data_IF_116255488851
#
_entry.id   IF_116255488851
#
_cell.length_a   1.000
_cell.length_b   1.000
_cell.length_c   1.000
_cell.angle_alpha   90.00
_cell.angle_beta   90.00
_cell.angle_gamma   90.00
#
_symmetry.space_group_name_H-M   'P 1'
#
loop_
_entity.id
_entity.type
_entity.pdbx_description
1 polymer ?
#
# COMPACT_ATOMS: atom_id res chain seq x y z
N UNK A 1 33.63 32.28 0.21
CA UNK A 1 33.76 30.83 1.02
C UNK A 1 33.81 30.52 1.77
N UNK A 2 33.15 30.62 3.26
CA UNK A 2 33.00 29.80 4.26
C UNK A 2 31.36 28.66 4.02
N UNK A 3 30.94 28.97 3.13
CA UNK A 3 29.82 28.49 3.02
C UNK A 3 29.75 27.36 1.99
N UNK A 4 31.08 27.54 0.55
CA UNK A 4 30.84 26.74 -0.43
C UNK A 4 30.69 25.27 -0.04
N UNK A 5 31.51 24.76 0.49
CA UNK A 5 31.82 23.40 0.89
C UNK A 5 30.30 22.67 1.70
N UNK A 6 29.68 23.50 2.39
CA UNK A 6 28.32 22.55 2.88
C UNK A 6 27.36 22.66 1.02
N UNK A 7 27.32 23.45 0.09
CA UNK A 7 26.59 23.23 -0.68
C UNK A 7 27.26 22.25 -1.10
N UNK A 8 28.83 22.26 -1.47
CA UNK A 8 29.49 21.07 -2.42
C UNK A 8 29.28 19.82 -2.24
N UNK A 9 29.44 19.43 -0.20
CA UNK A 9 28.85 18.37 0.57
C UNK A 9 27.02 18.12 0.26
N UNK A 10 26.81 19.23 0.54
CA UNK A 10 25.24 18.54 0.27
C UNK A 10 24.55 18.08 -0.62
N UNK A 11 25.53 18.84 -2.18
CA UNK A 11 25.22 18.29 -3.67
C UNK A 11 25.68 16.93 -4.08
N UNK A 12 27.20 16.40 -3.46
CA UNK A 12 27.89 15.45 -3.63
C UNK A 12 26.81 14.03 -2.43
N UNK A 13 26.72 14.55 -1.59
CA UNK A 13 25.37 13.62 -0.52
C UNK A 13 24.05 13.23 -1.10
N UNK A 14 23.43 14.33 -2.08
CA UNK A 14 22.54 14.19 -2.98
C UNK A 14 22.20 13.10 -3.82
N UNK A 15 23.69 13.56 -5.04
CA UNK A 15 24.08 12.76 -6.42
C UNK A 15 24.17 11.53 -5.71
N UNK A 16 24.95 10.77 -5.09
CA UNK A 16 25.29 9.63 -4.41
C UNK A 16 23.94 9.17 -3.69
N UNK A 17 23.45 9.71 -3.07
CA UNK A 17 21.79 9.28 -2.36
C UNK A 17 21.16 9.15 -3.39
N UNK A 18 21.02 9.45 -4.64
CA UNK A 18 20.23 8.91 -6.08
C UNK A 18 20.77 7.32 -6.38
N UNK A 19 22.01 7.38 -6.82
CA UNK A 19 22.77 5.66 -7.10
C UNK A 19 22.43 5.03 -5.42
N UNK A 20 22.42 5.45 -4.57
CA UNK A 20 22.02 4.54 -3.84
C UNK A 20 20.41 4.47 -3.70
N UNK A 21 19.83 4.96 -3.83
CA UNK A 21 18.56 4.79 -4.51
C UNK A 21 17.78 3.96 -5.30
N UNK A 22 18.84 3.96 -6.64
CA UNK A 22 18.63 3.19 -7.81
C UNK A 22 19.58 2.21 -7.78
N UNK A 23 20.56 1.42 -6.31
CA UNK A 23 20.81 -0.08 -6.46
C UNK A 23 19.88 -0.66 -5.08
N UNK A 24 19.09 -0.01 -4.45
CA UNK A 24 17.94 0.04 -3.53
C UNK A 24 17.36 -1.01 -4.43
N UNK A 25 16.85 -0.16 -5.33
CA UNK A 25 15.36 -0.43 -6.62
C UNK A 25 15.83 -2.00 -7.40
N UNK A 26 17.39 -1.77 -7.96
CA UNK A 26 17.70 -3.06 -8.42
C UNK A 26 17.52 -3.99 -7.42
N UNK A 27 18.18 -3.89 -6.16
CA UNK A 27 17.89 -5.39 -4.95
C UNK A 27 16.19 -5.83 -4.70
N UNK A 28 15.22 -4.73 -4.52
CA UNK A 28 14.06 -4.96 -4.57
C UNK A 28 13.62 -5.78 -5.94
N UNK A 29 13.82 -5.40 -7.22
CA UNK A 29 13.48 -5.73 -8.24
C UNK A 29 13.70 -7.53 -8.56
N UNK A 30 14.94 -7.40 -8.16
CA UNK A 30 15.87 -8.70 -8.54
C UNK A 30 15.66 -9.94 -7.55
N UNK A 31 15.95 -9.28 -6.54
CA UNK A 31 16.41 -10.28 -5.27
C UNK A 31 15.24 -10.25 -4.05
N UNK A 32 14.17 -9.10 -4.56
CA UNK A 32 13.26 -8.85 -3.28
C UNK A 32 13.35 -8.41 -1.93
N UNK A 33 14.45 -7.86 -1.90
CA UNK A 33 15.50 -7.25 -0.67
C UNK A 33 14.29 -5.91 -0.23
N UNK A 34 14.43 -5.28 0.84
CA UNK A 34 13.36 -4.33 1.03
C UNK A 34 14.44 -2.80 0.38
N UNK A 35 13.16 -2.26 0.22
CA UNK A 35 13.61 -1.03 -0.14
C UNK A 35 13.60 0.55 0.81
N UNK A 36 14.62 0.52 1.74
CA UNK A 36 14.53 1.59 2.08
C UNK A 36 14.20 2.80 2.49
N UNK A 37 14.18 3.83 1.26
CA UNK A 37 13.39 4.53 1.02
C UNK A 37 11.93 4.24 1.85
N UNK A 38 11.15 3.55 0.78
CA UNK A 38 9.88 3.09 1.20
C UNK A 38 9.74 2.53 2.34
N UNK A 39 10.46 1.92 3.41
CA UNK A 39 10.64 1.58 4.92
C UNK A 39 11.04 2.35 5.59
N UNK A 40 11.69 3.52 4.81
CA UNK A 40 11.79 4.42 5.98
C UNK A 40 10.84 5.87 6.07
N UNK A 41 9.80 5.42 5.11
CA UNK A 41 8.44 6.80 4.93
C UNK A 41 7.76 6.01 5.53
N UNK A 42 7.45 4.76 5.46
CA UNK A 42 5.95 3.56 6.24
C UNK A 42 6.36 3.68 7.85
N UNK A 43 7.72 3.51 7.81
CA UNK A 43 7.81 3.34 9.79
C UNK A 43 7.24 4.94 10.02
N UNK A 44 7.85 6.28 9.12
CA UNK A 44 7.67 7.33 9.94
C UNK A 44 6.35 8.04 10.20
N UNK A 45 5.84 7.60 9.16
CA UNK A 45 4.10 7.30 9.07
C UNK A 45 3.15 6.91 10.24
N UNK A 46 4.02 5.91 10.75
CA UNK A 46 3.56 5.00 11.77
C UNK A 46 3.45 5.83 13.35
N UNK A 47 4.90 6.10 13.59
CA UNK A 47 5.16 6.94 14.25
C UNK A 47 4.39 8.51 14.61
N UNK A 48 4.54 8.81 13.39
CA UNK A 48 3.98 10.60 13.68
C UNK A 48 2.28 10.28 14.16
N UNK A 49 1.98 11.27 15.15
CA UNK A 49 0.29 11.86 15.74
C UNK A 49 -0.38 11.83 14.33
N UNK A 50 -1.55 11.05 14.90
CA UNK A 50 -2.25 10.96 13.60
C UNK A 50 -3.21 11.90 13.44
N UNK A 51 -3.83 12.85 13.89
CA UNK A 51 -4.00 14.21 13.95
C UNK A 51 -3.19 15.11 12.52
N UNK A 52 -1.91 14.70 12.62
CA UNK A 52 -0.85 15.22 11.19
C UNK A 52 -1.28 14.45 9.96
N UNK A 53 -1.13 13.21 10.07
CA UNK A 53 -1.43 12.31 9.17
C UNK A 53 -2.82 12.25 8.03
N UNK A 54 -3.57 12.63 9.25
CA UNK A 54 -4.95 13.24 8.71
C UNK A 54 -5.33 13.83 8.02
N UNK A 55 -4.36 15.35 8.53
CA UNK A 55 -4.23 16.79 7.80
C UNK A 55 -3.77 16.73 6.51
N UNK A 56 -2.33 15.84 6.74
CA UNK A 56 -1.71 15.54 5.39
C UNK A 56 -2.69 14.90 4.20
N UNK A 57 -3.22 13.29 4.85
CA UNK A 57 -4.39 12.94 3.73
C UNK A 57 -5.50 14.10 3.09
N UNK A 58 -5.74 14.75 4.15
CA UNK A 58 -7.22 15.54 3.42
C UNK A 58 -6.51 16.79 2.63
N UNK A 59 -5.65 16.84 3.08
CA UNK A 59 -4.88 18.36 1.86
C UNK A 59 -4.44 17.71 0.45
N UNK A 60 -3.78 16.62 0.76
CA UNK A 60 -3.80 15.56 -0.65
C UNK A 60 -4.37 15.25 -1.08
N UNK A 61 -5.71 15.14 -0.72
CA UNK A 61 -7.20 14.70 -1.52
C UNK A 61 -7.74 15.40 -2.27
N UNK A 62 -7.61 16.99 -1.45
CA UNK A 62 -8.16 17.90 -1.83
C UNK A 62 -7.44 18.59 -2.84
N UNK A 63 -6.21 18.71 -3.26
CA UNK A 63 -4.94 19.15 -4.03
C UNK A 63 -5.04 18.00 -5.34
N UNK A 64 -5.43 16.96 -5.08
CA UNK A 64 -5.54 15.81 -6.49
C UNK A 64 -6.87 16.42 -6.87
N UNK A 65 -7.42 16.34 -6.11
CA UNK A 65 -8.86 17.04 -7.28
C UNK A 65 -8.86 18.20 -7.35
N UNK A 66 -8.91 18.87 -6.45
CA UNK A 66 -8.99 20.75 -7.17
C UNK A 66 -7.83 20.98 -7.98
N UNK A 67 -6.84 20.20 -8.40
CA UNK A 67 -6.31 20.41 -9.68
C UNK A 67 -5.93 19.57 -10.74
N UNK A 68 -7.60 18.99 -10.53
CA UNK A 68 -7.49 17.50 -11.29
C UNK A 68 -6.59 16.88 -12.02
N UNK A 69 -5.49 16.15 -10.93
CA UNK A 69 -4.63 15.52 -11.51
C UNK A 69 -4.71 13.64 -11.53
N UNK A 70 -5.99 13.42 -11.84
CA UNK A 70 -6.11 12.05 -12.31
C UNK A 70 -6.92 11.31 -11.29
N UNK A 71 -7.08 9.88 -10.98
CA UNK A 71 -7.62 9.13 -10.15
C UNK A 71 -7.04 9.86 -8.53
N UNK A 72 -7.76 9.62 -7.50
CA UNK A 72 -7.35 10.23 -6.03
C UNK A 72 -6.11 9.44 -5.58
N UNK A 73 -6.67 7.92 -6.02
CA UNK A 73 -5.87 6.82 -5.03
C UNK A 73 -4.41 6.69 -5.37
N UNK A 74 -4.49 6.72 -7.12
CA UNK A 74 -3.19 5.91 -7.75
C UNK A 74 -2.24 7.78 -7.99
N UNK A 75 -2.68 8.54 -8.22
CA UNK A 75 -2.06 9.91 -7.58
C UNK A 75 -1.82 10.40 -6.28
N UNK A 76 -2.43 9.68 -5.55
CA UNK A 76 -2.26 9.78 -3.86
C UNK A 76 -1.02 9.12 -3.74
N UNK A 77 -0.45 7.60 -4.40
CA UNK A 77 0.24 6.88 -4.14
C UNK A 77 1.63 7.24 -5.15
N UNK A 78 0.83 8.00 -6.14
CA UNK A 78 2.91 8.11 -6.79
C UNK A 78 3.16 9.58 -5.91
N UNK A 79 2.41 10.63 -5.27
CA UNK A 79 3.15 11.30 -4.56
C UNK A 79 3.94 10.80 -3.67
N UNK A 80 3.42 10.13 -2.59
CA UNK A 80 3.67 9.58 -2.11
C UNK A 80 4.74 8.36 -1.86
N UNK A 81 5.07 8.08 -2.74
CA UNK A 81 6.34 7.20 -3.36
C UNK A 81 7.54 8.07 -3.74
N UNK A 82 6.99 9.56 -4.38
CA UNK A 82 7.94 10.53 -4.76
C UNK A 82 8.33 11.13 -3.24
N UNK A 83 7.73 11.79 -2.42
CA UNK A 83 8.22 12.04 -0.75
C UNK A 83 9.09 11.22 -0.57
N UNK A 84 8.68 9.64 -0.17
CA UNK A 84 9.51 8.51 0.00
C UNK A 84 10.99 8.95 -0.70
N UNK A 85 11.00 8.45 -1.83
CA UNK A 85 12.24 8.94 -2.22
C UNK A 85 12.44 10.44 -1.92
N UNK A 86 12.37 11.26 -2.30
CA UNK A 86 12.91 12.37 -2.33
C UNK A 86 13.14 12.51 -0.84
N UNK A 87 12.40 12.49 0.26
CA UNK A 87 13.14 12.94 1.55
C UNK A 87 14.50 11.84 1.97
N UNK A 88 14.64 10.93 1.20
CA UNK A 88 15.82 10.19 1.41
C UNK A 88 17.00 10.77 0.66
N UNK A 89 16.71 11.11 -0.63
CA UNK A 89 17.67 11.81 -1.03
C UNK A 89 18.48 12.99 -0.39
N UNK A 90 17.33 14.22 0.26
CA UNK A 90 17.46 14.85 0.83
C UNK A 90 18.35 14.74 2.12
N UNK A 91 17.86 13.57 2.67
CA UNK A 91 18.77 13.20 3.95
C UNK A 91 19.97 12.47 3.74
N UNK A 92 20.47 12.20 2.57
CA UNK A 92 21.21 12.40 1.63
C UNK A 92 22.59 13.62 1.52
N UNK A 93 21.81 14.60 1.07
CA UNK A 93 22.52 15.71 1.33
C UNK A 93 22.67 16.31 2.83
N UNK A 94 21.99 15.40 3.97
CA UNK A 94 22.06 16.09 5.06
C UNK A 94 23.10 15.21 5.75
N UNK A 95 23.83 14.00 5.56
CA UNK A 95 24.42 12.89 5.99
C UNK A 95 25.83 13.58 4.90
N UNK A 96 25.98 14.06 3.65
CA UNK A 96 27.01 14.27 2.93
C UNK A 96 27.45 15.74 4.10
N UNK A 97 27.03 16.42 4.36
CA UNK A 97 27.22 17.53 4.91
C UNK A 97 27.80 17.08 6.45
N UNK A 98 27.17 16.60 7.05
CA UNK A 98 27.73 15.76 8.58
C UNK A 98 28.91 15.27 8.23
N UNK A 99 28.86 14.61 7.06
CA UNK A 99 30.45 13.82 6.75
C UNK A 99 31.46 14.93 6.51
N UNK A 100 30.88 15.56 5.83
CA UNK A 100 32.09 16.40 5.26
C UNK A 100 32.57 17.35 6.79
N UNK A 101 31.69 17.73 7.70
CA UNK A 101 32.18 18.30 9.12
C UNK A 101 32.93 17.21 9.92
N UNK A 102 32.68 15.92 10.21
CA UNK A 102 33.46 15.26 10.56
C UNK A 102 35.05 15.66 10.25
N UNK A 103 34.85 15.25 8.60
CA UNK A 103 36.23 15.19 8.26
C UNK A 103 36.67 16.48 8.31
N UNK A 104 36.60 17.37 8.30
CA UNK A 104 37.52 18.85 8.59
C UNK A 104 37.31 18.98 10.06
N UNK A 105 36.80 18.03 10.95
CA UNK A 105 37.47 18.15 12.50
C UNK A 105 38.36 17.27 12.92
N UNK A 106 38.29 15.94 12.15
CA UNK A 106 39.26 14.96 12.32
C UNK A 106 39.50 14.16 11.09
N UNK A 107 40.51 15.13 10.54
CA UNK A 107 40.82 14.52 9.08
C UNK A 107 41.52 13.35 8.72
N UNK A 108 42.39 13.24 9.79
CA UNK A 108 43.13 11.46 10.24
C UNK A 108 42.41 10.53 10.48
N UNK A 109 41.03 10.58 10.75
CA UNK A 109 40.44 9.98 11.16
C UNK A 109 39.72 9.22 10.16
N UNK A 110 39.67 9.58 8.80
CA UNK A 110 38.92 9.14 7.96
C UNK A 110 38.41 8.15 7.59
N UNK A 111 39.12 7.12 7.31
CA UNK A 111 38.62 5.50 7.53
C UNK A 111 37.55 5.27 8.63
N UNK A 112 38.08 5.64 10.18
CA UNK A 112 36.74 5.41 11.08
C UNK A 112 35.54 6.27 11.15
N UNK A 113 35.70 7.84 10.47
CA UNK A 113 34.41 8.16 10.05
C UNK A 113 33.13 7.91 9.04
N UNK A 114 34.34 7.53 8.34
CA UNK A 114 33.22 6.70 7.31
C UNK A 114 32.87 5.24 7.70
N UNK A 115 33.05 4.53 8.08
CA UNK A 115 32.87 3.36 9.50
C UNK A 115 31.90 3.71 9.82
N UNK A 116 32.20 4.37 10.61
CA UNK A 116 30.77 5.35 11.80
C UNK A 116 29.52 6.06 11.23
N UNK A 117 30.01 6.62 9.69
CA UNK A 117 28.47 7.30 8.99
C UNK A 117 27.94 6.00 8.54
N UNK A 118 28.81 5.06 7.48
CA UNK A 118 28.01 3.84 7.31
C UNK A 118 27.50 3.23 8.10
N UNK A 119 27.72 2.83 9.54
CA UNK A 119 27.30 1.91 10.61
C UNK A 119 26.05 2.65 11.28
N UNK A 120 25.87 4.08 10.93
CA UNK A 120 25.45 4.63 11.91
C UNK A 120 23.55 4.55 10.91
N UNK A 121 24.10 4.61 9.71
CA UNK A 121 23.02 4.45 8.18
C UNK A 121 22.21 3.01 8.52
N UNK A 122 23.36 2.38 8.21
CA UNK A 122 22.73 0.45 8.39
C UNK A 122 22.14 0.37 9.59
N UNK A 123 22.94 1.02 11.10
CA UNK A 123 22.14 0.53 12.06
C UNK A 123 20.38 1.07 12.02
N UNK A 124 20.44 2.90 11.83
CA UNK A 124 19.23 2.96 11.54
C UNK A 124 18.29 2.26 10.52
N UNK A 125 18.93 1.75 9.37
CA UNK A 125 18.00 1.10 8.59
C UNK A 125 17.64 -0.27 9.14
N UNK A 126 18.66 -1.15 9.49
CA UNK A 126 18.11 -1.92 10.15
C UNK A 126 16.63 -1.68 11.56
N UNK A 127 17.04 -0.82 11.97
CA UNK A 127 16.19 -0.78 13.41
C UNK A 127 14.96 -0.19 12.28
N UNK A 128 14.44 0.38 11.45
CA UNK A 128 13.55 0.49 10.95
C UNK A 128 12.87 -0.89 10.03
N UNK A 129 13.47 -1.72 9.52
CA UNK A 129 12.79 -3.06 9.50
C UNK A 129 12.29 -3.83 10.38
N UNK A 130 13.20 -3.92 11.65
CA UNK A 130 12.69 -4.05 12.25
C UNK A 130 11.43 -3.97 12.97
N UNK A 131 11.16 -2.84 13.37
CA UNK A 131 10.00 -1.94 13.23
C UNK A 131 8.74 -2.69 12.34
N UNK A 132 8.93 -2.39 10.97
CA UNK A 132 8.46 -3.15 10.24
C UNK A 132 8.10 -4.43 10.09
N UNK A 133 8.84 -5.15 10.61
CA UNK A 133 8.45 -6.87 9.99
C UNK A 133 9.74 -6.86 9.28
N UNK A 134 9.65 -8.57 9.48
CA UNK A 134 10.41 -8.76 8.19
C UNK A 134 10.30 -9.22 6.78
N UNK A 135 10.80 -8.41 5.53
CA UNK A 135 10.36 -8.81 4.16
C UNK A 135 10.55 -10.11 3.99
N UNK A 136 10.24 -10.54 2.65
CA UNK A 136 9.88 -11.92 2.14
C UNK A 136 11.76 -12.34 2.54
N UNK A 137 12.59 -12.11 1.98
CA UNK A 137 13.75 -12.29 2.29
C UNK A 137 14.55 -12.64 3.72
N UNK A 138 14.54 -13.23 4.69
CA UNK A 138 14.74 -13.50 5.85
C UNK A 138 15.92 -12.38 6.54
N UNK A 139 16.03 -12.44 7.55
CA UNK A 139 17.06 -11.33 8.65
C UNK A 139 18.44 -11.39 8.05
N UNK A 140 19.50 -12.34 8.06
CA UNK A 140 20.28 -12.52 7.23
C UNK A 140 20.70 -11.38 6.07
N UNK A 141 19.75 -12.05 4.87
CA UNK A 141 20.19 -10.96 3.49
C UNK A 141 19.55 -10.02 3.91
N UNK A 142 19.17 -10.01 4.71
CA UNK A 142 18.50 -8.07 4.89
C UNK A 142 19.32 -7.50 5.50
N UNK A 143 20.30 -8.12 6.56
CA UNK A 143 21.00 -6.87 7.32
C UNK A 143 22.25 -7.05 6.62
N UNK A 144 23.03 -8.17 5.76
CA UNK A 144 24.22 -8.27 4.55
C UNK A 144 23.56 -6.87 3.36
N UNK A 145 22.35 -7.19 3.16
CA UNK A 145 22.43 -5.85 2.24
C UNK A 145 22.22 -4.58 2.61
N UNK A 146 21.51 -4.31 3.44
CA UNK A 146 21.84 -2.43 4.23
C UNK A 146 23.22 -2.77 4.51
N UNK A 147 23.95 -3.45 5.18
CA UNK A 147 25.12 -3.35 5.27
C UNK A 147 25.97 -2.84 4.66
N UNK A 148 25.99 -4.02 3.26
CA UNK A 148 26.85 -3.14 2.39
C UNK A 148 26.81 -2.17 1.79
N UNK A 149 25.49 -1.83 1.33
CA UNK A 149 25.25 -0.81 0.63
C UNK A 149 25.72 0.50 1.26
N UNK A 150 25.56 0.77 3.07
CA UNK A 150 25.16 1.53 3.67
C UNK A 150 27.13 2.11 3.87
N UNK A 151 27.83 0.97 4.08
CA UNK A 151 29.09 1.06 4.22
C UNK A 151 29.68 1.50 2.66
N UNK A 152 29.18 0.98 1.66
CA UNK A 152 29.75 1.11 0.48
C UNK A 152 29.17 3.02 0.29
N UNK A 153 28.27 3.42 0.60
CA UNK A 153 27.73 4.07 0.30
C UNK A 153 28.75 5.80 0.61
N UNK A 154 29.04 5.58 2.24
CA UNK A 154 29.53 6.07 2.89
C UNK A 154 31.20 6.33 2.73
N UNK A 155 31.26 4.87 2.22
CA UNK A 155 32.92 5.20 2.11
C UNK A 155 33.49 5.82 0.86
N UNK A 156 32.10 5.91 -0.54
CA UNK A 156 32.09 6.28 -1.76
C UNK A 156 32.17 8.19 -1.69
N UNK A 157 31.15 8.20 -0.75
CA UNK A 157 31.15 9.63 -0.12
C UNK A 157 32.48 10.66 0.64
N UNK A 158 33.16 9.27 1.01
CA UNK A 158 34.25 10.16 2.15
C UNK A 158 34.90 10.24 0.94
N UNK A 159 35.76 9.24 -0.20
CA UNK A 159 36.48 9.06 -1.09
C UNK A 159 36.02 10.75 -1.78
N UNK A 160 34.85 10.73 -2.37
CA UNK A 160 35.02 11.94 -3.04
C UNK A 160 35.18 13.18 -2.04
N UNK A 161 34.38 13.36 -1.02
CA UNK A 161 35.09 14.76 -0.57
C UNK A 161 36.33 14.84 0.19
N UNK A 162 37.11 13.64 0.12
CA UNK A 162 38.35 14.39 0.03
C UNK A 162 39.29 14.00 -1.27
N UNK A 163 38.96 13.36 -2.74
CA UNK A 163 39.29 13.61 -3.61
C UNK A 163 38.70 15.01 -3.97
N UNK A 164 38.05 16.04 -4.12
CA UNK A 164 37.27 17.14 -4.02
C UNK A 164 38.93 18.02 -3.66
N UNK A 165 39.50 17.64 -2.34
CA UNK A 165 41.05 18.75 -1.71
C UNK A 165 42.14 18.27 -2.77
N UNK A 166 42.07 17.02 -3.13
CA UNK A 166 43.54 16.73 -4.20
C UNK A 166 43.84 17.34 -5.29
N UNK A 167 42.44 18.44 -5.93
CA UNK A 167 42.62 18.92 -7.33
C UNK A 167 42.96 20.74 -7.25
N UNK A 168 43.33 21.15 -5.76
CA UNK A 168 43.86 22.44 -5.77
C UNK A 168 44.76 21.91 -4.55
N UNK A 169 46.24 21.96 -4.67
CA UNK A 169 47.44 21.77 -4.34
C UNK A 169 47.60 22.91 -3.38
N UNK A 170 47.14 24.17 -3.52
CA UNK A 170 47.67 25.34 -2.81
C UNK A 170 46.97 25.74 -1.39
N UNK A 171 45.21 24.89 -1.73
CA UNK A 171 44.39 25.05 -0.28
C UNK A 171 43.61 23.72 0.02
N UNK A 172 44.05 23.28 1.37
CA UNK A 172 43.48 22.16 1.36
C UNK A 172 42.06 22.53 1.91
N UNK A 173 41.10 23.03 1.32
CA UNK A 173 40.01 22.91 1.40
C UNK A 173 38.74 21.40 1.36
N UNK A 174 38.64 20.91 2.24
CA UNK A 174 37.77 19.69 2.34
C UNK A 174 36.26 20.09 1.74
N UNK A 175 35.89 18.89 0.85
CA UNK A 175 34.47 19.55 0.57
C UNK A 175 34.55 20.50 -0.50
N UNK A 176 35.00 21.04 -1.53
CA UNK A 176 34.82 22.18 -2.29
C UNK A 176 35.13 21.44 -3.59
N UNK A 177 33.75 21.07 -4.05
CA UNK A 177 33.93 20.26 -5.49
C UNK A 177 34.07 21.23 -6.91
N UNK A 178 34.93 20.67 -7.82
CA UNK A 178 35.16 21.45 -9.37
C UNK A 178 34.08 21.05 -9.86
N UNK A 179 33.68 21.85 -10.65
CA UNK A 179 32.72 22.08 -12.26
C UNK A 179 32.68 20.60 -12.99
N UNK A 180 33.92 20.33 -12.84
CA UNK A 180 34.48 18.92 -13.96
C UNK A 180 33.81 17.40 -13.14
N UNK A 181 34.22 17.41 -11.64
CA UNK A 181 34.01 16.39 -10.83
C UNK A 181 32.75 16.54 -10.42
N UNK A 182 31.84 17.58 -10.27
CA UNK A 182 30.84 17.61 -9.85
C UNK A 182 29.69 16.98 -11.27
N UNK A 183 30.24 17.34 -12.89
CA UNK A 183 29.49 16.76 -14.04
C UNK A 183 30.09 14.94 -13.72
N UNK A 184 30.99 14.95 -13.48
CA UNK A 184 31.15 13.47 -13.04
C UNK A 184 30.62 12.33 -12.54
N UNK A 185 30.31 12.59 -10.97
CA UNK A 185 29.67 12.68 -10.14
C UNK A 185 28.00 12.42 -10.32
N UNK A 186 27.90 13.71 -11.13
CA UNK A 186 25.90 13.79 -11.90
C UNK A 186 26.00 12.71 -12.73
N UNK A 187 26.93 12.48 -13.94
CA UNK A 187 26.58 11.53 -14.85
C UNK A 187 26.90 10.07 -14.17
N UNK A 188 27.74 9.56 -13.34
CA UNK A 188 27.81 8.58 -12.77
C UNK A 188 26.57 8.23 -12.03
N UNK A 189 26.11 9.23 -10.97
CA UNK A 189 24.96 9.09 -10.73
C UNK A 189 23.57 8.63 -11.33
N UNK A 190 23.78 9.62 -12.81
CA UNK A 190 22.29 9.07 -13.56
C UNK A 190 22.65 7.67 -14.13
N UNK A 191 23.71 7.80 -14.67
CA UNK A 191 24.13 6.40 -15.34
C UNK A 191 23.94 5.41 -14.30
N UNK A 192 24.24 5.22 -13.19
CA UNK A 192 23.56 4.25 -11.71
C UNK A 192 22.15 3.95 -12.00
N UNK A 193 21.51 5.40 -11.98
CA UNK A 193 20.05 5.25 -11.78
C UNK A 193 19.42 4.76 -13.08
N UNK A 194 19.87 5.18 -14.41
CA UNK A 194 19.19 5.03 -15.97
C UNK A 194 19.63 3.10 -16.12
N UNK A 195 21.04 2.85 -15.96
CA UNK A 195 21.09 1.34 -15.80
C UNK A 195 20.21 0.73 -14.85
N UNK A 196 19.91 1.09 -13.53
CA UNK A 196 19.59 0.35 -12.43
C UNK A 196 17.77 0.10 -13.23
N UNK A 197 17.29 1.13 -13.34
CA UNK A 197 15.93 1.36 -14.15
C UNK A 197 15.72 0.45 -15.14
N UNK A 198 16.98 0.33 -15.84
CA UNK A 198 16.84 -0.53 -17.58
C UNK A 198 16.87 -1.88 -16.94
N UNK A 199 17.51 -2.33 -15.81
CA UNK A 199 17.81 -3.91 -15.46
C UNK A 199 16.51 -4.24 -14.60
N UNK A 200 16.26 -3.49 -14.00
CA UNK A 200 14.92 -3.73 -13.17
C UNK A 200 13.22 -3.66 -14.15
N UNK A 201 13.64 -2.70 -15.13
CA UNK A 201 12.45 -2.98 -16.52
C UNK A 201 12.70 -4.91 -17.25
N UNK A 202 13.69 -5.58 -17.24
CA UNK A 202 14.34 -7.06 -17.76
C UNK A 202 13.67 -7.54 -16.46
N UNK A 203 14.26 -6.86 -15.45
CA UNK A 203 13.34 -8.12 -14.49
C UNK A 203 11.93 -8.18 -14.20
N UNK A 204 11.34 -7.13 -14.46
CA UNK A 204 9.61 -7.02 -14.37
C UNK A 204 8.81 -7.34 -15.40
N UNK A 205 9.54 -7.81 -16.49
CA UNK A 205 8.68 -8.17 -17.82
C UNK A 205 8.02 -9.56 -17.20
N UNK A 206 6.22 -9.79 -17.37
CA UNK A 206 6.61 -10.76 -17.21
C UNK A 206 7.04 -12.02 -18.14
N UNK A 207 7.60 -13.14 -17.49
CA UNK A 207 8.17 -13.90 -18.17
C UNK A 207 6.93 -14.91 -18.38
N UNK A 208 7.10 -15.30 -20.00
CA UNK A 208 6.14 -16.17 -20.71
C UNK A 208 6.57 -17.64 -19.37
N UNK A 209 5.09 -17.15 -18.54
CA UNK A 209 4.62 -18.64 -18.19
C UNK A 209 4.76 -19.59 -18.93
N UNK A 210 5.03 -20.44 -19.39
CA UNK A 210 5.38 -21.59 -20.07
C UNK A 210 3.75 -21.85 -19.21
N UNK A 211 3.13 -22.63 -20.20
CA UNK A 211 1.49 -22.86 -20.13
C UNK A 211 1.60 -23.57 -19.31
N UNK A 212 1.70 -23.65 -17.94
CA UNK A 212 1.44 -24.74 -16.69
C UNK A 212 -0.17 -25.35 -17.63
N UNK A 213 0.01 -25.94 -18.81
CA UNK A 213 -0.84 -27.68 -18.68
C UNK A 213 -0.79 -28.25 -17.47
N UNK A 214 -1.22 -27.54 -16.53
CA UNK A 214 -1.29 -28.19 -15.07
C UNK A 214 -2.72 -27.67 -14.94
N UNK A 215 -3.75 -28.48 -15.01
CA UNK A 215 -5.42 -28.78 -14.78
C UNK A 215 -5.72 -27.00 -13.89
N UNK A 216 -6.14 -26.12 -14.93
CA UNK A 216 -7.46 -25.44 -14.28
C UNK A 216 -8.27 -25.88 -14.28
N UNK A 217 -8.41 -26.19 -12.34
CA UNK A 217 -9.84 -26.65 -11.43
C UNK A 217 -10.88 -25.95 -12.92
N UNK A 218 -11.64 -26.91 -13.49
CA UNK A 218 -12.68 -26.84 -14.07
C UNK A 218 -13.83 -26.49 -13.15
N UNK A 219 -13.75 -24.98 -13.03
CA UNK A 219 -14.93 -24.59 -11.73
C UNK A 219 -16.28 -24.58 -13.04
N UNK A 220 -16.55 -26.49 -12.84
CA UNK A 220 -17.73 -26.11 -13.50
C UNK A 220 -19.22 -25.67 -12.83
N UNK A 221 -19.94 -25.36 -14.00
CA UNK A 221 -20.66 -24.84 -13.84
C UNK A 221 -22.07 -25.99 -13.09
N UNK A 222 -21.47 -26.06 -11.87
CA UNK A 222 -22.32 -27.15 -10.97
C UNK A 222 -23.51 -26.42 -10.65
N UNK A 223 -24.61 -26.24 -11.04
CA UNK A 223 -26.03 -26.25 -10.51
C UNK A 223 -26.16 -27.32 -9.66
N UNK A 224 -26.17 -26.55 -8.10
CA UNK A 224 -25.51 -27.24 -6.61
C UNK A 224 -27.53 -26.01 -6.13
N UNK A 225 -28.61 -26.63 -7.07
CA UNK A 225 -29.83 -25.98 -5.91
C UNK A 225 -29.87 -26.86 -4.28
N UNK A 226 -29.04 -25.98 -3.66
CA UNK A 226 -29.21 -26.83 -2.21
C UNK A 226 -30.53 -25.21 -1.61
N UNK A 227 -31.51 -25.38 -0.76
CA UNK A 227 -32.04 -24.07 -0.06
C UNK A 227 -31.42 -23.48 0.95
N UNK A 228 -30.75 -22.73 0.72
CA UNK A 228 -30.38 -21.54 1.66
C UNK A 228 -31.03 -20.37 0.75
N UNK A 229 -31.84 -19.45 1.37
CA UNK A 229 -32.55 -18.42 0.62
C UNK A 229 -31.34 -17.60 0.82
N UNK A 230 -30.57 -17.10 -0.48
CA UNK A 230 -30.29 -15.83 -0.59
C UNK A 230 -30.74 -14.70 -0.19
N UNK A 231 -30.72 -13.45 0.11
CA UNK A 231 -31.54 -12.48 0.01
C UNK A 231 -31.97 -12.53 -1.65
N UNK A 232 -32.72 -11.40 -2.39
CA UNK A 232 -33.48 -11.45 -3.76
C UNK A 232 -32.23 -10.84 -3.92
N UNK A 233 -31.11 -11.82 -5.14
CA UNK A 233 -30.31 -11.21 -5.66
C UNK A 233 -31.54 -10.78 -6.95
N UNK A 234 -31.89 -9.26 -7.11
CA UNK A 234 -32.60 -8.40 -7.70
C UNK A 234 -32.28 -8.74 -9.08
N UNK A 235 -32.71 -9.03 -9.88
CA UNK A 235 -32.59 -9.75 -11.13
C UNK A 235 -32.19 -8.71 -11.50
N UNK A 236 -31.06 -8.70 -12.45
CA UNK A 236 -30.66 -8.03 -13.54
C UNK A 236 -31.43 -7.21 -14.50
N UNK A 237 -32.83 -8.00 -14.89
CA UNK A 237 -33.00 -8.16 -16.42
C UNK A 237 -33.87 -6.97 -16.14
N UNK A 238 -34.47 -5.85 -15.39
CA UNK A 238 -34.91 -4.86 -16.09
C UNK A 238 -34.37 -3.68 -16.03
N UNK A 239 -33.08 -3.20 -16.70
CA UNK A 239 -32.44 -2.35 -16.05
C UNK A 239 -32.24 -1.05 -17.85
N UNK A 240 -32.54 0.04 -16.85
CA UNK A 240 -32.29 0.95 -17.75
C UNK A 240 -31.04 1.65 -18.17
N UNK A 241 -30.79 1.52 -19.09
CA UNK A 241 -29.10 1.98 -19.54
C UNK A 241 -28.40 2.79 -18.92
N UNK A 242 -27.82 3.02 -18.15
CA UNK A 242 -26.73 4.08 -17.74
C UNK A 242 -26.67 5.10 -18.74
N UNK A 243 -26.88 6.64 -18.12
CA UNK A 243 -26.65 7.63 -18.61
C UNK A 243 -25.55 7.80 -19.09
N UNK A 244 -25.09 7.96 -20.66
CA UNK A 244 -23.48 8.56 -21.18
C UNK A 244 -22.63 9.36 -19.95
N UNK A 245 -21.70 8.53 -19.74
CA UNK A 245 -20.59 9.23 -18.55
C UNK A 245 -21.26 8.51 -16.87
N UNK A 246 -22.34 7.93 -17.40
CA UNK A 246 -22.30 7.22 -15.13
C UNK A 246 -21.14 6.63 -15.12
N UNK A 247 -20.74 6.43 -14.06
CA UNK A 247 -19.59 5.16 -13.77
C UNK A 247 -20.35 4.21 -13.82
N UNK A 248 -19.35 2.92 -14.01
CA UNK A 248 -19.83 1.69 -14.69
C UNK A 248 -20.32 1.39 -13.04
N UNK A 249 -21.09 -0.09 -13.07
CA UNK A 249 -22.19 -0.30 -11.65
C UNK A 249 -20.92 -1.57 -11.42
N UNK A 250 -20.55 -2.20 -12.09
CA UNK A 250 -18.81 -3.39 -11.66
C UNK A 250 -17.84 -2.19 -12.45
N UNK A 251 -16.77 -2.12 -11.11
CA UNK A 251 -15.38 -1.12 -11.19
C UNK A 251 -14.89 -2.52 -11.49
N UNK A 252 -13.67 -2.59 -12.61
CA UNK A 252 -12.68 -3.41 -12.75
C UNK A 252 -11.80 -4.07 -11.95
N UNK A 253 -10.87 -5.03 -11.61
CA UNK A 253 -10.05 -5.08 -10.37
C UNK A 253 -9.07 -3.88 -10.96
N UNK A 254 -8.69 -3.64 -11.97
CA UNK A 254 -7.80 -2.73 -12.23
C UNK A 254 -7.86 -0.98 -11.68
N UNK A 255 -8.91 -0.71 -11.40
CA UNK A 255 -9.81 0.49 -11.54
C UNK A 255 -10.81 0.24 -10.34
N UNK A 256 -10.37 -0.69 -9.03
CA UNK A 256 -11.22 -0.52 -8.11
C UNK A 256 -9.88 0.40 -7.13
N UNK A 257 -10.59 1.44 -6.47
CA UNK A 257 -10.19 1.64 -5.46
C UNK A 257 -9.32 1.09 -4.83
N UNK A 258 -7.88 2.14 -4.55
CA UNK A 258 -6.92 1.28 -3.86
C UNK A 258 -6.28 2.18 -2.78
N UNK A 259 -6.00 1.95 -1.43
CA UNK A 259 -6.12 2.36 0.08
C UNK A 259 -4.99 1.52 0.21
N UNK A 260 -3.71 2.00 1.21
CA UNK A 260 -3.13 0.92 1.77
C UNK A 260 -2.01 2.12 3.04
N UNK A 261 -1.73 1.24 3.95
CA UNK A 261 -0.80 1.78 4.72
C UNK A 261 0.84 2.03 4.97
N UNK A 262 1.13 1.22 3.37
CA UNK A 262 2.31 0.76 3.23
C UNK A 262 2.12 1.53 1.82
N UNK A 263 3.73 2.11 1.72
CA UNK A 263 4.09 2.88 0.05
C UNK A 263 3.97 1.47 -0.86
N UNK A 264 4.16 0.24 -0.74
CA UNK A 264 4.25 -0.78 -1.60
C UNK A 264 3.64 -2.30 -1.13
N UNK A 265 2.31 -2.96 -1.68
CA UNK A 265 1.70 -4.25 -1.26
C UNK A 265 2.99 -5.18 -0.65
N UNK A 266 2.39 -5.94 0.30
CA UNK A 266 3.34 -7.02 0.64
C UNK A 266 3.14 -8.00 -0.14
N UNK A 267 4.47 -8.62 -0.68
CA UNK A 267 4.58 -9.49 -1.71
C UNK A 267 4.64 -10.77 -1.47
N UNK A 268 3.41 -11.66 -1.00
CA UNK A 268 3.31 -12.54 -0.35
C UNK A 268 3.20 -13.40 -1.27
N UNK A 269 3.67 -15.33 -0.81
CA UNK A 269 3.70 -16.04 -1.83
C UNK A 269 2.53 -17.02 -1.18
N UNK A 270 1.61 -17.04 -2.38
CA UNK A 270 0.06 -18.09 -1.96
C UNK A 270 0.37 -19.33 -1.52
N UNK A 271 1.60 -19.94 -2.32
CA UNK A 271 2.21 -21.12 -1.90
C UNK A 271 2.38 -21.86 -0.48
N UNK A 272 3.11 -20.60 0.02
CA UNK A 272 3.56 -20.49 1.35
C UNK A 272 2.81 -19.66 2.57
N UNK A 273 1.88 -18.86 1.89
CA UNK A 273 1.37 -18.39 2.74
C UNK A 273 0.12 -19.08 3.98
N UNK A 274 0.39 -18.57 4.81
CA UNK A 274 -0.34 -19.30 6.51
C UNK A 274 -1.51 -17.95 7.09
N UNK A 275 -2.31 -18.43 7.62
CA UNK A 275 -3.20 -18.08 8.63
C UNK A 275 -3.54 -18.46 9.65
N UNK A 276 -2.89 -17.79 11.18
CA UNK A 276 -3.05 -18.26 11.97
C UNK A 276 -4.53 -17.77 12.93
N UNK A 277 -5.08 -18.77 13.14
CA UNK A 277 -6.16 -18.31 14.18
C UNK A 277 -6.48 -19.05 15.50
N UNK A 278 -6.07 -18.18 16.50
CA UNK A 278 -6.29 -18.40 18.03
C UNK A 278 -6.55 -17.49 18.96
N UNK A 279 -6.30 -17.84 20.21
CA UNK A 279 -6.69 -17.29 21.32
C UNK A 279 -7.79 -17.38 22.09
N UNK A 280 -8.67 -17.43 22.43
CA UNK A 280 -9.96 -17.30 22.95
C UNK A 280 -10.77 -18.89 21.84
N UNK A 281 -10.04 -19.52 21.69
CA UNK A 281 -10.75 -20.38 20.50
C UNK A 281 -10.71 -21.80 21.49
N UNK A 282 -11.71 -23.12 21.30
CA UNK A 282 -11.05 -24.23 21.57
C UNK A 282 -10.32 -24.96 20.73
N UNK A 283 -10.09 -24.69 19.49
CA UNK A 283 -8.90 -25.29 18.85
C UNK A 283 -8.24 -24.68 17.99
N UNK A 284 -7.13 -23.74 18.83
CA UNK A 284 -5.97 -23.34 17.20
C UNK A 284 -5.78 -23.97 16.02
N UNK A 285 -5.92 -23.08 15.27
CA UNK A 285 -6.01 -23.73 13.59
C UNK A 285 -5.21 -22.54 13.15
N UNK A 286 -4.30 -23.49 11.90
CA UNK A 286 -3.35 -22.36 10.97
C UNK A 286 -4.09 -23.23 9.44
N UNK A 287 -4.81 -22.10 8.50
CA UNK A 287 -5.15 -22.13 7.36
C UNK A 287 -4.17 -21.62 6.60
N UNK A 288 -4.33 -22.48 5.51
CA UNK A 288 -3.93 -22.57 4.21
C UNK A 288 -4.58 -21.88 3.06
N UNK A 289 -4.30 -21.37 1.78
CA UNK A 289 -4.84 -20.94 1.11
C UNK A 289 -5.95 -22.42 0.73
N UNK A 290 -5.41 -23.12 0.01
CA UNK A 290 -6.10 -24.28 -0.25
C UNK A 290 -7.24 -25.14 0.58
N UNK A 291 -7.02 -24.48 1.92
CA UNK A 291 -7.76 -25.05 2.86
C UNK A 291 -9.94 -23.89 2.92
N UNK A 292 -8.93 -22.63 2.61
CA UNK A 292 -9.99 -21.93 1.86
C UNK A 292 -10.72 -22.10 1.03
N UNK A 293 -9.69 -22.08 -0.20
CA UNK A 293 -10.37 -22.34 -1.46
C UNK A 293 -11.75 -23.40 -1.93
N UNK A 294 -11.30 -24.38 -1.18
CA UNK A 294 -11.73 -25.84 -1.47
C UNK A 294 -13.08 -26.23 -0.52
N UNK A 295 -13.47 -25.02 0.50
CA UNK A 295 -14.72 -24.93 1.21
C UNK A 295 -16.04 -24.52 0.38
N UNK A 296 -17.06 -24.39 0.72
CA UNK A 296 -18.12 -23.88 0.26
C UNK A 296 -18.25 -22.34 0.34
N UNK A 297 -17.86 -21.47 -0.65
CA UNK A 297 -17.81 -20.17 -0.75
C UNK A 297 -19.16 -19.30 -1.28
N UNK A 298 -19.45 -18.18 -0.84
CA UNK A 298 -20.36 -17.13 -1.36
C UNK A 298 -20.17 -15.98 -1.89
N UNK A 299 -20.56 -15.75 -3.28
CA UNK A 299 -20.30 -14.51 -4.07
C UNK A 299 -21.39 -13.84 -3.96
N UNK A 300 -20.60 -12.11 -3.66
CA UNK A 300 -21.47 -11.06 -3.75
C UNK A 300 -21.07 -10.19 -4.56
N UNK A 301 -21.97 -9.23 -4.47
CA UNK A 301 -22.03 -8.22 -5.12
C UNK A 301 -21.60 -6.79 -4.67
N UNK A 302 -20.54 -6.03 -4.22
CA UNK A 302 -20.17 -5.28 -2.56
C UNK A 302 -19.48 -4.19 -3.42
N UNK A 303 -20.26 -3.13 -2.38
CA UNK A 303 -19.69 -1.59 -2.63
C UNK A 303 -18.78 -1.03 -1.40
N UNK A 304 -17.82 -0.74 -1.58
CA UNK A 304 -16.83 -0.55 -0.86
C UNK A 304 -16.54 1.19 -0.71
N UNK A 305 -16.35 2.22 0.13
CA UNK A 305 -15.98 3.31 0.08
C UNK A 305 -14.63 3.42 1.21
N UNK A 306 -13.89 4.73 0.78
CA UNK A 306 -12.97 4.82 1.95
C UNK A 306 -13.55 6.21 2.70
N UNK A 307 -13.49 6.00 3.62
CA UNK A 307 -14.10 7.08 4.85
C UNK A 307 -13.53 8.50 4.42
N UNK A 308 -12.43 8.53 3.70
CA UNK A 308 -11.75 9.75 3.66
C UNK A 308 -12.49 10.07 1.98
N UNK A 309 -12.89 9.55 1.64
CA UNK A 309 -13.82 9.53 -0.19
C UNK A 309 -14.92 11.05 0.44
N UNK A 310 -14.51 12.07 -0.38
CA UNK A 310 -15.38 13.44 -0.12
C UNK A 310 -16.50 13.29 -1.00
N UNK A 311 -17.82 13.94 -1.02
CA UNK A 311 -18.57 13.86 -1.57
C UNK A 311 -18.06 14.05 -3.36
N UNK A 312 -18.65 13.06 -4.43
CA UNK A 312 -18.32 13.02 -5.67
C UNK A 312 -16.91 12.64 -5.97
N UNK A 313 -16.59 11.94 -4.77
CA UNK A 313 -14.94 11.79 -5.06
C UNK A 313 -14.86 10.00 -5.77
N UNK A 314 -13.84 10.00 -5.89
CA UNK A 314 -13.64 8.13 -7.23
C UNK A 314 -13.11 7.33 -5.94
N UNK A 315 -12.62 7.27 -4.63
CA UNK A 315 -12.81 6.06 -3.82
C UNK A 315 -14.04 5.43 -3.56
N UNK A 316 -14.79 5.08 -4.13
CA UNK A 316 -15.83 4.01 -4.51
C UNK A 316 -16.05 3.21 -5.55
N UNK A 317 -16.14 1.97 -5.31
CA UNK A 317 -15.95 1.00 -6.08
C UNK A 317 -16.84 -0.40 -5.62
N UNK A 318 -17.04 -0.85 -6.82
CA UNK A 318 -18.35 -1.90 -6.59
C UNK A 318 -17.75 -3.16 -7.81
N UNK A 319 -17.36 -4.41 -6.51
CA UNK A 319 -17.14 -5.57 -7.64
C UNK A 319 -17.69 -6.81 -6.86
N UNK A 320 -17.51 -7.69 -7.43
CA UNK A 320 -18.14 -9.07 -6.96
C UNK A 320 -17.05 -9.87 -6.32
N UNK A 321 -17.11 -10.37 -4.81
CA UNK A 321 -15.94 -11.01 -3.97
C UNK A 321 -16.55 -12.29 -3.84
N UNK A 322 -16.05 -13.04 -3.86
CA UNK A 322 -16.08 -14.61 -3.40
C UNK A 322 -14.92 -14.82 -2.10
N UNK A 323 -15.74 -15.70 -1.42
CA UNK A 323 -14.92 -15.91 0.31
C UNK A 323 -16.08 -16.73 0.74
N UNK A 324 -15.57 -17.39 1.50
CA UNK A 324 -16.12 -18.23 2.59
C UNK A 324 -16.53 -17.15 3.86
N UNK A 325 -17.70 -17.64 4.34
CA UNK A 325 -18.36 -16.86 5.57
C UNK A 325 -17.41 -17.07 6.45
N UNK A 326 -17.36 -15.73 7.54
CA UNK A 326 -16.20 -16.01 8.83
C UNK A 326 -16.81 -16.92 9.94
N UNK A 327 -18.34 -16.46 10.57
CA UNK A 327 -18.72 -17.77 11.06
C UNK A 327 -18.71 -19.00 10.94
N UNK A 328 -18.32 -19.91 9.71
CA UNK A 328 -18.07 -21.10 9.29
C UNK A 328 -16.57 -21.66 10.07
N UNK A 329 -15.82 -20.34 9.84
CA UNK A 329 -14.32 -20.49 10.36
C UNK A 329 -14.85 -20.92 11.88
N UNK A 330 -15.39 -19.32 12.41
CA UNK A 330 -15.67 -19.67 14.25
C UNK A 330 -16.02 -20.99 14.33
N UNK A 331 -17.02 -21.33 13.97
CA UNK A 331 -17.80 -22.73 13.84
C UNK A 331 -16.91 -23.85 14.79
N UNK A 332 -15.59 -23.70 13.22
CA UNK A 332 -15.14 -24.53 13.48
C UNK A 332 -13.70 -24.63 14.50
N UNK A 333 -13.71 -23.55 14.67
CA UNK A 333 -12.28 -23.02 15.72
C UNK A 333 -13.07 -23.03 17.33
N UNK A 334 -14.03 -22.92 17.44
CA UNK A 334 -15.11 -22.73 18.11
C UNK A 334 -15.02 -21.98 19.52
N UNK A 335 -15.58 -20.78 19.92
CA UNK A 335 -15.44 -19.57 20.55
C UNK A 335 -15.76 -20.61 22.15
N UNK A 336 -14.54 -19.72 22.79
CA UNK A 336 -14.34 -20.22 24.23
C UNK A 336 -15.60 -19.03 25.27
N UNK A 337 -15.78 -19.33 26.53
CA UNK A 337 -16.62 -18.27 27.00
C UNK A 337 -15.42 -17.14 27.50
N UNK A 338 -15.85 -15.76 27.26
CA UNK A 338 -15.56 -14.42 27.38
C UNK A 338 -15.43 -14.12 26.48
N UNK A 339 -15.04 -14.34 24.87
CA UNK A 339 -15.01 -14.01 23.35
C UNK A 339 -15.67 -12.64 23.44
N UNK A 340 -15.56 -11.66 22.90
CA UNK A 340 -16.10 -10.63 22.90
C UNK A 340 -15.51 -10.11 21.25
N UNK A 341 -14.21 -9.83 20.56
CA UNK A 341 -14.22 -9.66 19.27
C UNK A 341 -12.95 -10.71 18.90
N UNK A 342 -13.30 -10.15 18.12
CA UNK A 342 -11.75 -11.10 16.96
C UNK A 342 -11.34 -9.90 16.30
N UNK A 343 -9.29 -9.98 16.57
CA UNK A 343 -8.24 -9.57 16.33
C UNK A 343 -8.12 -10.04 15.25
N UNK A 344 -7.79 -8.76 14.43
CA UNK A 344 -7.01 -9.25 12.76
C UNK A 344 -5.72 -8.44 12.82
N UNK A 345 -4.45 -9.22 12.25
CA UNK A 345 -3.46 -8.54 11.91
C UNK A 345 -3.34 -9.22 10.20
N UNK A 346 -2.25 -7.89 9.65
CA UNK A 346 -1.78 -8.18 8.32
C UNK A 346 -0.55 -8.05 8.28
N UNK A 347 -0.32 -8.35 6.81
CA UNK A 347 1.41 -8.94 6.72
C UNK A 347 2.00 -7.05 6.35
N UNK A 348 1.16 -6.12 6.14
CA UNK A 348 1.51 -4.68 5.43
C UNK A 348 1.69 -4.19 7.43
N UNK A 349 1.32 -4.59 8.35
CA UNK A 349 1.32 -4.15 9.84
C UNK A 349 0.23 -3.52 10.39
N UNK A 350 -1.03 -3.48 9.01
CA UNK A 350 -2.41 -3.07 9.69
C UNK A 350 -3.00 -4.21 10.59
N UNK A 351 -4.16 -3.65 11.14
CA UNK A 351 -4.43 -4.48 12.48
C UNK A 351 -6.09 -3.70 12.31
N UNK A 352 -6.47 -4.29 12.50
CA UNK A 352 -8.55 -3.79 13.15
C UNK A 352 -9.25 -5.47 13.56
N UNK A 353 -9.61 -5.05 14.12
CA UNK A 353 -10.98 -5.90 15.26
C UNK A 353 -12.53 -5.56 14.91
N UNK A 354 -12.80 -6.65 15.20
CA UNK A 354 -14.75 -6.89 14.62
C UNK A 354 -15.51 -7.18 16.02
N UNK A 355 -16.37 -7.14 16.13
CA UNK A 355 -17.02 -7.88 17.30
C UNK A 355 -17.78 -9.26 16.97
N UNK A 356 -18.05 -9.99 18.08
CA UNK A 356 -18.30 -11.69 17.69
C UNK A 356 -19.53 -11.56 17.05
N UNK A 357 -20.49 -10.11 17.62
CA UNK A 357 -22.12 -10.31 17.08
C UNK A 357 -21.48 -9.90 15.28
N UNK A 358 -20.95 -8.94 15.43
CA UNK A 358 -20.85 -8.71 13.50
C UNK A 358 -20.22 -9.93 12.72
N UNK A 359 -19.39 -10.41 13.54
CA UNK A 359 -18.57 -11.28 12.98
C UNK A 359 -18.84 -12.67 12.61
N UNK A 360 -20.33 -13.01 13.14
CA UNK A 360 -21.40 -14.48 12.85
C UNK A 360 -22.89 -13.72 11.71
N UNK A 361 -22.18 -12.84 11.32
CA UNK A 361 -23.10 -12.32 9.71
C UNK A 361 -22.97 -12.99 9.38
N UNK A 362 -23.51 -13.48 8.28
CA UNK A 362 -23.69 -14.21 7.29
C UNK A 362 -22.80 -13.68 5.96
N UNK A 363 -22.79 -12.48 5.69
CA UNK A 363 -22.38 -11.57 4.67
C UNK A 363 -20.61 -11.33 5.08
N UNK A 364 -20.26 -11.39 5.71
CA UNK A 364 -18.71 -11.36 6.56
C UNK A 364 -18.24 -12.46 5.51
N UNK A 365 -17.27 -12.18 4.99
CA UNK A 365 -16.54 -13.10 3.96
C UNK A 365 -14.91 -13.38 4.25
N UNK A 366 -14.35 -14.27 3.98
CA UNK A 366 -12.86 -14.62 4.08
C UNK A 366 -12.93 -14.23 2.81
N UNK A 367 -12.41 -13.46 2.11
CA UNK A 367 -12.17 -13.00 0.41
C UNK A 367 -10.94 -14.18 0.16
N UNK A 368 -10.91 -14.89 -0.75
CA UNK A 368 -10.13 -15.02 -1.67
C UNK A 368 -10.58 -14.65 -3.19
N UNK A 369 -11.06 -14.64 -3.62
CA UNK A 369 -11.72 -14.17 -5.06
C UNK A 369 -12.34 -13.04 -5.33
N UNK A 370 -11.70 -11.76 -6.67
CA UNK A 370 -12.65 -10.76 -7.32
C UNK A 370 -12.76 -10.59 -8.26
N UNK A 371 -13.84 -10.48 -8.83
CA UNK A 371 -14.33 -10.30 -10.01
C UNK A 371 -14.04 -11.66 -10.80
N UNK A 372 -14.22 -13.10 -10.45
CA UNK A 372 -14.10 -14.53 -10.69
C UNK A 372 -12.21 -14.72 -10.71
N UNK A 373 -11.48 -14.44 -10.45
CA UNK A 373 -10.26 -14.63 -10.43
C UNK A 373 -9.85 -14.65 -9.11
N UNK A 374 -8.40 -15.11 -8.24
CA UNK A 374 -7.55 -15.03 -7.45
C UNK A 374 -7.29 -13.21 -7.00
N UNK A 375 -7.64 -13.14 -5.83
CA UNK A 375 -7.82 -11.51 -5.44
C UNK A 375 -5.91 -11.17 -5.74
N UNK A 376 -6.12 -9.54 -6.76
CA UNK A 376 -4.74 -9.34 -6.95
C UNK A 376 -4.17 -8.51 -6.02
N UNK A 377 -2.83 -8.48 -5.80
CA UNK A 377 -1.78 -8.20 -4.76
C UNK A 377 -2.37 -6.72 -4.14
N UNK A 378 -2.62 -5.68 -4.83
CA UNK A 378 -3.31 -4.78 -4.43
C UNK A 378 -4.56 -4.37 -3.50
N UNK A 379 -5.34 -5.74 -3.76
CA UNK A 379 -6.70 -5.97 -3.18
C UNK A 379 -6.56 -6.81 -2.05
N UNK A 380 -5.60 -7.35 -1.69
CA UNK A 380 -5.11 -7.88 -0.33
C UNK A 380 -4.92 -9.77 -0.40
N UNK A 381 -4.56 -9.92 -1.68
CA UNK A 381 -4.13 -11.35 -2.28
C UNK A 381 -2.92 -12.05 -0.93
N UNK A 382 -3.50 -12.97 -0.52
CA UNK A 382 -3.50 -14.04 -0.92
C UNK A 382 -5.36 -14.31 -0.37
N UNK A 383 -5.44 -13.64 0.81
CA UNK A 383 -6.64 -13.71 1.85
C UNK A 383 -7.06 -12.09 2.31
N UNK A 384 -8.41 -11.60 1.91
CA UNK A 384 -8.48 -10.08 3.09
C UNK A 384 -10.17 -10.53 3.34
N UNK A 385 -10.45 -9.95 4.48
CA UNK A 385 -12.15 -9.81 4.68
C UNK A 385 -12.67 -8.75 4.29
N UNK A 386 -14.47 -8.98 4.06
CA UNK A 386 -15.50 -8.13 3.92
C UNK A 386 -16.18 -8.19 5.04
N UNK A 387 -16.42 -6.91 5.19
CA UNK A 387 -17.35 -6.75 6.27
C UNK A 387 -18.52 -5.85 6.04
N UNK A 388 -19.87 -6.40 6.11
CA UNK A 388 -20.78 -5.27 5.54
C UNK A 388 -20.99 -4.33 6.21
N UNK A 389 -21.35 -3.20 5.66
CA UNK A 389 -21.79 -2.11 6.25
C UNK A 389 -20.70 -1.19 7.46
N UNK A 390 -19.29 -1.61 6.51
CA UNK A 390 -17.81 -0.46 7.15
C UNK A 390 -17.49 0.13 5.89
N UNK A 391 -17.04 1.44 6.16
CA UNK A 391 -16.20 1.93 4.86
C UNK A 391 -14.76 0.93 5.41
N UNK A 392 -13.51 0.85 4.59
CA UNK A 392 -13.04 0.22 3.98
C UNK A 392 -11.51 0.26 4.97
N UNK A 393 -11.69 1.17 5.65
CA UNK A 393 -11.09 0.87 7.24
C UNK A 393 -10.76 -0.09 8.02
N UNK A 394 -11.83 -0.64 7.82
CA UNK A 394 -12.26 -1.67 8.88
C UNK A 394 -12.09 -3.05 8.02
N UNK A 395 -11.26 -2.88 6.87
CA UNK A 395 -11.35 -4.46 5.79
C UNK A 395 -9.94 -4.59 6.01
N UNK A 396 -9.37 -5.52 6.60
CA UNK A 396 -7.91 -5.69 6.97
C UNK A 396 -7.33 -6.92 5.22
N UNK A 397 -6.88 -6.13 4.76
CA UNK A 397 -5.81 -6.62 3.53
C UNK A 397 -4.84 -8.04 3.80
N UNK A 398 -4.51 -8.61 3.15
CA UNK A 398 -2.90 -9.41 3.44
C UNK A 398 -3.11 -10.19 4.99
N UNK A 399 -4.73 -10.43 5.09
CA UNK A 399 -4.12 -11.38 6.29
C UNK A 399 -3.53 -12.42 7.03
N UNK A 400 -3.06 -12.75 7.95
CA UNK A 400 -1.99 -13.45 8.49
C UNK A 400 -2.36 -13.97 10.60
N UNK A 401 -3.25 -13.06 10.75
CA UNK A 401 -3.61 -13.76 12.10
C UNK A 401 -4.69 -13.43 12.43
N UNK A 402 -5.45 -14.28 13.21
CA UNK A 402 -6.87 -13.73 13.92
C UNK A 402 -6.83 -14.62 15.17
N UNK A 403 -7.06 -13.63 15.94
CA UNK A 403 -7.10 -13.86 17.36
C UNK A 403 -8.76 -13.39 18.02
N UNK A 404 -9.12 -14.67 19.11
CA UNK A 404 -9.97 -14.51 19.50
C UNK A 404 -9.48 -13.45 21.21
N UNK A 405 -10.46 -12.74 21.16
CA UNK A 405 -9.97 -11.29 22.49
C UNK A 405 -11.10 -11.29 23.27
N UNK A 406 -11.15 -11.27 24.40
CA UNK A 406 -11.96 -10.93 26.04
C UNK A 406 -12.12 -9.18 26.02
N UNK A 407 -11.91 -8.63 25.06
CA UNK A 407 -11.71 -7.10 24.85
C UNK A 407 -12.31 -6.56 23.39
N UNK A 408 -12.29 -4.99 23.34
CA UNK A 408 -12.81 -4.85 21.85
C UNK A 408 -12.35 -4.65 21.30
N UNK A 409 -10.87 -5.37 21.29
CA UNK A 409 -9.31 -5.48 20.05
C UNK A 409 -9.24 -3.96 19.90
N UNK A 410 -8.22 -3.69 18.69
CA UNK A 410 -7.48 -2.73 18.51
C UNK A 410 -7.67 -2.21 17.04
N UNK A 411 -8.24 -1.09 16.68
CA UNK A 411 -8.03 -0.57 15.11
C UNK A 411 -6.79 0.62 14.68
N UNK A 412 -6.32 0.54 13.86
CA UNK A 412 -5.18 1.20 13.42
C UNK A 412 -5.32 2.54 13.29
N UNK A 413 -6.52 2.62 12.25
CA UNK A 413 -7.06 3.82 12.19
C UNK A 413 -7.80 4.52 13.53
N UNK A 414 -8.57 3.72 14.65
CA UNK A 414 -9.15 4.30 15.59
C UNK A 414 -8.00 4.38 16.96
N UNK A 415 -7.11 3.87 16.66
CA UNK A 415 -5.85 4.71 17.49
C UNK A 415 -5.20 5.56 17.01
N UNK A 416 -5.36 6.04 16.00
CA UNK A 416 -5.21 7.96 15.14
C UNK A 416 -6.39 8.81 14.94
N UNK A 417 -7.38 8.37 15.75
CA UNK A 417 -8.45 9.24 15.85
C UNK A 417 -9.60 9.40 14.66
N UNK A 418 -9.49 8.07 13.95
CA UNK A 418 -11.09 7.88 13.51
C UNK A 418 -11.64 6.88 14.08
N UNK A 419 -12.93 6.91 13.28
CA UNK A 419 -14.28 6.51 13.83
C UNK A 419 -13.97 4.84 13.94
N UNK A 420 -14.37 4.75 15.26
CA UNK A 420 -14.52 3.12 15.81
C UNK A 420 -15.51 2.37 15.00
N UNK A 421 -16.88 2.80 14.72
CA UNK A 421 -17.50 2.36 14.23
C UNK A 421 -17.61 2.17 12.25
N UNK A 422 -16.96 3.58 12.35
CA UNK A 422 -17.00 3.62 10.36
C UNK A 422 -17.84 3.43 9.70
N UNK A 423 -19.06 3.34 10.44
CA UNK A 423 -20.80 3.14 9.36
C UNK A 423 -20.56 4.10 8.25
N UNK A 424 -21.08 3.64 7.15
CA UNK A 424 -21.04 4.66 5.99
C UNK A 424 -21.94 5.83 6.06
N UNK A 425 -21.73 6.79 5.67
CA UNK A 425 -22.88 7.99 5.72
C UNK A 425 -23.65 7.67 3.78
N UNK A 426 -24.86 8.13 3.98
CA UNK A 426 -25.57 7.74 2.93
C UNK A 426 -25.09 8.80 2.09
N UNK A 427 -24.76 8.86 0.52
CA UNK A 427 -23.88 9.14 -0.39
C UNK A 427 -24.63 8.85 -1.33
N UNK A 428 -25.02 10.48 -2.42
CA UNK A 428 -25.55 10.48 -3.41
C UNK A 428 -24.83 11.10 -4.15
N UNK A 429 -24.44 11.18 -5.50
CA UNK A 429 -24.18 11.93 -6.34
C UNK A 429 -24.46 11.72 -7.90
N UNK A 430 -24.15 12.92 -8.32
CA UNK A 430 -24.58 13.05 -10.06
C UNK A 430 -23.19 13.11 -11.02
N UNK A 431 -22.86 11.99 -11.54
CA UNK A 431 -21.99 11.28 -12.31
C UNK A 431 -22.20 12.29 -14.09
N UNK A 432 -23.07 12.67 -14.13
CA UNK A 432 -23.59 13.39 -15.68
C UNK A 432 -24.64 13.65 -15.74
N UNK A 433 -24.78 15.21 -16.57
CA UNK A 433 -26.09 15.17 -17.33
C UNK A 433 -25.43 15.76 -18.98
N UNK A 434 -25.91 14.80 -19.64
CA UNK A 434 -26.17 14.27 -20.69
C UNK A 434 -26.35 15.23 -22.03
N UNK A 435 -26.44 16.59 -21.32
CA UNK A 435 -27.00 17.67 -22.26
C UNK A 435 -27.08 17.09 -24.28
N UNK A 436 -25.09 17.08 -24.43
CA UNK A 436 -25.23 17.06 -25.53
C UNK A 436 -25.34 15.27 -26.48
N UNK A 437 -26.35 14.57 -25.26
CA UNK A 437 -26.77 12.94 -26.10
C UNK A 437 -28.32 12.90 -25.82
N UNK A 438 -29.29 14.12 -26.03
CA UNK A 438 -30.77 13.86 -25.67
C UNK A 438 -30.91 12.58 -25.98
N UNK A 439 -31.78 11.41 -25.16
CA UNK A 439 -32.33 10.35 -26.16
C UNK A 439 -33.22 10.68 -27.33
N UNK A 440 -33.19 10.40 -28.60
CA UNK A 440 -33.69 10.37 -29.78
C UNK A 440 -34.99 10.19 -30.16
N UNK A 441 -35.53 9.77 -29.57
CA UNK A 441 -37.16 9.56 -29.17
C UNK A 441 -38.19 10.01 -28.67
N UNK A 442 -37.63 10.91 -27.48
CA UNK A 442 -38.43 11.21 -26.61
C UNK A 442 -37.21 12.85 -26.34
N UNK A 443 -36.19 13.33 -26.77
CA UNK A 443 -35.92 14.76 -26.62
C UNK A 443 -35.24 14.67 -24.95
N UNK A 444 -35.66 13.90 -24.28
CA UNK A 444 -35.24 13.86 -22.92
C UNK A 444 -33.58 13.85 -22.71
N UNK A 445 -32.81 14.80 -21.40
CA UNK A 445 -31.93 14.46 -21.27
C UNK A 445 -31.52 13.41 -20.15
N UNK A 446 -30.55 12.70 -20.48
CA UNK A 446 -30.21 11.81 -19.13
C UNK A 446 -29.11 12.51 -18.51
N UNK A 447 -29.85 12.08 -17.10
CA UNK A 447 -28.95 12.24 -15.59
C UNK A 447 -28.51 10.73 -15.57
N UNK A 448 -27.52 10.46 -14.61
CA UNK A 448 -26.74 9.44 -14.38
C UNK A 448 -26.12 9.73 -13.15
N UNK A 449 -25.84 8.81 -11.90
CA UNK A 449 -25.03 8.61 -10.67
C UNK A 449 -25.22 7.52 -10.16
N UNK A 450 -24.89 7.62 -9.03
CA UNK A 450 -24.37 6.61 -7.94
C UNK A 450 -25.24 7.48 -6.57
N UNK A 451 -26.45 6.35 -5.61
CA UNK A 451 -26.30 6.31 -4.47
C UNK A 451 -26.32 5.18 -3.90
N UNK A 452 -25.46 4.93 -2.76
CA UNK A 452 -25.33 4.20 -1.69
C UNK A 452 -25.13 4.73 0.26
N UNK A 453 -25.86 3.71 0.83
CA UNK A 453 -25.74 3.88 2.00
C UNK A 453 -25.67 2.93 2.94
N UNK A 454 -24.65 1.97 2.86
CA UNK A 454 -23.97 0.42 3.02
C UNK A 454 -25.16 -0.33 3.12
N UNK A 455 -25.09 -0.99 4.29
CA UNK A 455 -26.61 -2.21 4.40
C UNK A 455 -27.86 -1.79 4.68
N UNK A 456 -28.04 -0.65 4.65
CA UNK A 456 -29.47 0.19 4.66
C UNK A 456 -30.28 0.47 3.98
N UNK A 457 -29.71 0.07 2.22
CA UNK A 457 -30.36 -0.29 1.20
C UNK A 457 -30.33 1.67 0.92
N UNK A 458 -30.99 1.50 -0.25
CA UNK A 458 -31.48 3.00 -1.06
C UNK A 458 -33.00 2.76 -1.55
N UNK A 459 -33.56 3.36 -0.74
CA UNK A 459 -35.59 3.18 -1.02
C UNK A 459 -35.88 4.35 -2.08
N UNK A 460 -35.40 5.64 -2.33
CA UNK A 460 -35.70 6.47 -3.41
C UNK A 460 -34.22 7.31 -3.68
N UNK A 461 -34.23 7.90 -5.03
CA UNK A 461 -33.67 8.86 -5.36
C UNK A 461 -34.35 10.26 -5.83
N UNK A 462 -34.52 11.27 -5.64
CA UNK A 462 -35.04 12.18 -6.29
C UNK A 462 -33.75 13.58 -7.05
N UNK A 463 -34.83 13.91 -7.88
CA UNK A 463 -33.67 14.82 -8.73
C UNK A 463 -34.20 16.02 -8.94
N UNK A 464 -34.01 16.88 -8.49
CA UNK A 464 -33.95 18.45 -8.31
C UNK A 464 -33.84 19.27 -9.57
N UNK A 465 -34.32 20.19 -9.92
CA UNK A 465 -34.01 20.95 -11.10
C UNK A 465 -34.64 22.11 -11.44
N UNK A 466 -33.86 23.05 -10.83
CA UNK A 466 -34.11 25.18 -10.67
C UNK A 466 -34.49 24.99 -9.31
N UNK A 467 -33.90 24.94 -8.28
CA UNK A 467 -34.33 25.90 -6.91
C UNK A 467 -32.92 26.47 -6.61
#
# INVERSE_FOLDING_TARGET
>A
MKRMWILSAAALGLLTGIAFVALNYLGLQWLKLPFIPFDSFDWMTRILPGALITTVIHTMVSLIRGLNLGATDSTAKLIEQTIAIGQFIAGGAVFGVALAYALRIRPERRGMISLVGGGLVALMSIAVEAALGVGPVGWLTTILWIAALSFAWSYVLTWLLLGAGRAHAETTEIGVVDRRQFLYVLGASLGIGLGSYALASIASRPRPTASATGATPNIGSGDTSGPAASPPQATLEARIPPAPGTRPELTSNADFYRIDINTLPPALDGSTWEMKFDGLVVQPTTYKIPDLVNRPSVSQVVTMQCISNPVGGDLTSTARWTGVPLRNLLAEVGLRDGATAIQMEAADGFYESLSIEEAMDERVLMVHSMGGVPLPIEHGFPLRIYIPGHYGMKQPKWITHMEAVDNSGRGYWVERGWSQTAIPRTTSVIDTVAVDQPDPGTGKIPVGGIAWAGTRGISKVELSVDE
#
